data_IF_187208729358
#
_entry.id   IF_187208729358
#
_cell.length_a   1.000
_cell.length_b   1.000
_cell.length_c   1.000
_cell.angle_alpha   90.00
_cell.angle_beta   90.00
_cell.angle_gamma   90.00
#
_symmetry.space_group_name_H-M   'P 1'
#
loop_
_entity.id
_entity.type
_entity.pdbx_description
1 polymer ?
#
# COMPACT_ATOMS: atom_id res chain seq x y z
N UNK A 1 25.11 27.02 47.16
CA UNK A 1 25.23 25.45 46.04
C UNK A 1 24.49 24.93 46.02
N UNK A 2 23.89 24.21 44.83
CA UNK A 2 22.76 23.29 44.56
C UNK A 2 23.08 22.03 45.07
N UNK A 3 22.35 21.05 45.64
CA UNK A 3 22.29 20.20 46.69
C UNK A 3 22.54 19.01 45.69
N UNK A 4 23.24 17.70 45.54
CA UNK A 4 23.73 16.74 44.88
C UNK A 4 21.77 16.34 44.76
N UNK A 5 21.36 15.89 45.54
CA UNK A 5 20.05 15.55 45.40
C UNK A 5 18.87 16.32 44.61
N UNK A 6 18.99 17.69 44.59
CA UNK A 6 18.36 18.82 43.34
C UNK A 6 18.79 17.99 41.81
N UNK A 7 20.13 17.99 41.64
CA UNK A 7 20.62 17.53 40.79
C UNK A 7 20.66 16.41 39.88
N UNK A 8 19.83 15.46 40.93
CA UNK A 8 19.81 14.16 40.63
C UNK A 8 18.16 14.38 40.30
N UNK A 9 16.80 14.64 41.26
CA UNK A 9 15.84 14.90 41.20
C UNK A 9 15.72 15.41 39.25
N UNK A 10 16.73 16.63 38.96
CA UNK A 10 16.39 17.16 38.35
C UNK A 10 16.76 16.18 36.44
N UNK A 11 17.61 15.66 36.79
CA UNK A 11 18.68 14.91 35.73
C UNK A 11 17.42 13.30 35.91
N UNK A 12 16.74 13.22 36.75
CA UNK A 12 15.74 12.00 36.94
C UNK A 12 14.46 12.49 35.90
N UNK A 13 14.32 13.93 36.11
CA UNK A 13 12.81 14.22 35.40
C UNK A 13 13.37 14.94 33.89
N UNK A 14 14.17 14.73 33.94
CA UNK A 14 15.09 15.29 32.53
C UNK A 14 14.98 13.62 31.54
N UNK A 15 15.66 12.65 32.25
CA UNK A 15 15.55 11.56 31.60
C UNK A 15 14.00 10.84 31.61
N UNK A 16 12.73 10.78 32.17
CA UNK A 16 11.51 10.84 32.46
C UNK A 16 11.06 11.62 31.09
N UNK A 17 11.47 13.03 31.02
CA UNK A 17 10.80 14.21 29.70
C UNK A 17 11.05 13.53 28.42
N UNK A 18 12.69 13.15 28.41
CA UNK A 18 13.23 12.24 27.16
C UNK A 18 12.74 11.28 26.86
N UNK A 19 12.40 10.29 27.60
CA UNK A 19 11.59 9.33 27.78
C UNK A 19 10.24 9.41 27.16
N UNK A 20 9.18 10.35 27.39
CA UNK A 20 8.50 10.90 26.83
C UNK A 20 7.87 11.36 25.74
N UNK A 21 9.32 12.08 25.67
CA UNK A 21 9.37 12.77 24.47
C UNK A 21 9.52 11.71 23.05
N UNK A 22 9.50 10.56 23.38
CA UNK A 22 9.53 9.94 22.13
C UNK A 22 8.56 10.17 21.07
N UNK A 23 9.29 10.69 19.53
CA UNK A 23 8.72 11.40 18.76
C UNK A 23 7.76 11.30 18.39
N UNK A 24 6.43 11.77 18.01
CA UNK A 24 5.10 11.25 18.03
C UNK A 24 5.06 9.91 16.48
N UNK A 25 5.74 10.47 15.47
CA UNK A 25 5.90 9.63 14.51
C UNK A 25 6.64 7.92 14.66
N UNK A 26 7.56 7.78 15.92
CA UNK A 26 8.27 6.58 16.04
C UNK A 26 7.04 5.99 16.86
N UNK A 27 6.09 5.81 17.50
CA UNK A 27 5.16 5.13 17.68
C UNK A 27 4.92 4.44 16.27
N UNK A 28 4.26 5.57 15.68
CA UNK A 28 3.34 5.00 13.97
C UNK A 28 4.85 4.31 13.46
N UNK A 29 6.33 4.38 13.06
CA UNK A 29 6.90 3.52 12.55
C UNK A 29 7.22 2.15 13.45
N UNK A 30 6.92 2.41 14.35
CA UNK A 30 7.45 0.91 15.61
C UNK A 30 5.83 0.11 15.10
N UNK A 31 4.92 0.66 14.79
CA UNK A 31 3.67 0.16 15.15
C UNK A 31 3.98 -0.56 13.38
N UNK A 32 3.92 0.03 12.36
CA UNK A 32 4.21 -0.60 11.02
C UNK A 32 5.23 -1.46 11.04
N UNK A 33 6.88 -1.63 11.59
CA UNK A 33 7.21 -2.59 11.39
C UNK A 33 7.05 -3.91 12.49
N UNK A 34 6.09 -3.71 13.57
CA UNK A 34 5.36 -4.61 14.03
C UNK A 34 4.63 -5.13 12.79
N UNK A 35 3.51 -4.74 12.59
CA UNK A 35 2.76 -5.05 11.63
C UNK A 35 3.52 -5.91 10.00
N UNK A 36 4.60 -5.48 9.74
CA UNK A 36 5.28 -5.96 8.62
C UNK A 36 5.79 -7.33 9.03
N UNK A 37 6.16 -7.59 10.28
CA UNK A 37 6.54 -8.77 11.09
C UNK A 37 5.44 -9.80 10.87
N UNK A 38 4.35 -9.50 11.37
CA UNK A 38 3.28 -10.50 10.86
C UNK A 38 2.73 -11.02 9.41
N UNK A 39 2.67 -9.33 8.70
CA UNK A 39 2.32 -9.96 6.98
C UNK A 39 3.23 -10.91 6.94
N UNK A 40 4.26 -10.90 7.18
CA UNK A 40 5.77 -12.02 6.78
C UNK A 40 5.31 -13.30 7.53
N UNK A 41 5.10 -13.22 8.33
CA UNK A 41 4.56 -14.37 9.14
C UNK A 41 3.11 -15.34 8.35
N UNK A 42 2.55 -14.33 8.09
CA UNK A 42 1.34 -14.62 7.41
C UNK A 42 1.45 -15.02 6.04
N UNK A 43 2.50 -14.35 5.49
CA UNK A 43 3.12 -14.73 3.97
C UNK A 43 3.80 -16.28 4.07
N UNK A 44 4.45 -16.42 4.96
CA UNK A 44 5.16 -17.47 5.74
C UNK A 44 3.89 -18.60 5.39
N UNK A 45 3.23 -18.13 6.09
CA UNK A 45 1.86 -19.63 6.37
C UNK A 45 1.43 -20.01 4.79
N UNK A 46 1.40 -18.98 4.30
CA UNK A 46 0.27 -19.16 2.65
C UNK A 46 1.26 -19.66 1.76
N UNK A 47 3.24 -19.46 2.18
CA UNK A 47 3.75 -20.44 1.30
C UNK A 47 3.56 -21.76 1.59
N UNK A 48 4.01 -22.28 3.03
CA UNK A 48 4.00 -23.10 3.41
C UNK A 48 2.66 -23.82 3.59
N UNK A 49 1.60 -23.70 4.04
CA UNK A 49 0.26 -24.50 3.93
C UNK A 49 -0.70 -24.21 2.80
N UNK A 50 -0.52 -23.01 2.36
CA UNK A 50 -1.67 -22.48 1.31
C UNK A 50 -2.89 -22.48 1.89
N UNK A 51 -4.00 -21.37 1.17
CA UNK A 51 -5.10 -21.27 1.20
C UNK A 51 -6.37 -21.79 1.33
N UNK A 52 -6.02 -23.15 0.29
CA UNK A 52 -6.99 -24.45 -0.09
C UNK A 52 -7.17 -25.16 1.29
N UNK A 53 -5.52 -25.25 1.52
CA UNK A 53 -5.87 -26.37 2.73
C UNK A 53 -5.86 -25.82 4.10
N UNK A 54 -6.03 -24.56 4.16
CA UNK A 54 -6.88 -23.81 5.32
C UNK A 54 -8.02 -24.20 5.33
N UNK A 55 -8.57 -23.96 3.65
CA UNK A 55 -10.26 -24.09 3.81
C UNK A 55 -10.60 -25.84 3.89
N UNK A 56 -10.08 -26.89 3.66
CA UNK A 56 -10.04 -28.21 3.86
C UNK A 56 -9.85 -28.45 5.26
N UNK A 57 -9.23 -27.63 6.14
CA UNK A 57 -9.14 -27.99 7.70
C UNK A 57 -10.42 -27.00 7.97
N UNK A 58 -11.05 -26.05 7.82
CA UNK A 58 -12.21 -25.51 8.18
C UNK A 58 -13.34 -26.76 7.48
N UNK A 59 -13.49 -26.88 6.89
CA UNK A 59 -14.65 -28.00 6.00
C UNK A 59 -14.49 -28.85 7.60
N UNK A 60 -13.12 -29.87 7.73
CA UNK A 60 -12.70 -30.51 8.51
C UNK A 60 -13.21 -30.43 10.24
N UNK A 61 -12.97 -29.14 10.67
CA UNK A 61 -13.70 -28.73 11.62
C UNK A 61 -15.57 -28.69 11.77
N UNK A 62 -15.91 -28.34 10.80
CA UNK A 62 -17.18 -28.14 10.39
C UNK A 62 -17.82 -29.52 10.76
N UNK A 63 -17.11 -30.85 9.53
CA UNK A 63 -17.34 -31.87 9.82
C UNK A 63 -17.94 -32.46 11.15
N UNK A 64 -16.73 -32.20 12.21
CA UNK A 64 -16.38 -32.67 13.51
C UNK A 64 -16.96 -31.98 14.59
N UNK A 65 -18.04 -31.02 13.92
CA UNK A 65 -19.07 -30.12 14.99
C UNK A 65 -18.08 -29.49 15.59
N UNK A 66 -16.94 -29.49 15.10
CA UNK A 66 -16.39 -28.38 16.39
C UNK A 66 -16.32 -26.56 15.66
N UNK A 67 -17.58 -26.00 15.84
CA UNK A 67 -17.79 -24.65 15.22
C UNK A 67 -16.58 -23.52 15.65
N UNK A 68 -16.00 -23.78 16.83
CA UNK A 68 -15.14 -22.64 17.13
C UNK A 68 -13.89 -22.43 16.65
N UNK A 69 -13.11 -23.78 15.92
CA UNK A 69 -12.22 -23.95 15.53
C UNK A 69 -12.85 -23.87 13.97
N UNK A 70 -14.00 -23.99 13.64
CA UNK A 70 -14.41 -23.82 11.92
C UNK A 70 -14.65 -21.93 11.45
N UNK A 71 -15.26 -21.17 12.92
CA UNK A 71 -15.43 -19.97 12.82
C UNK A 71 -14.38 -19.20 13.01
N UNK A 72 -13.49 -19.83 13.78
CA UNK A 72 -11.94 -19.20 13.33
C UNK A 72 -11.17 -19.39 12.00
N UNK A 73 -11.22 -20.11 11.68
CA UNK A 73 -10.98 -20.43 10.05
C UNK A 73 -11.04 -19.72 9.37
N UNK A 74 -12.43 -19.62 9.20
CA UNK A 74 -13.72 -18.66 7.98
C UNK A 74 -13.09 -17.40 8.68
N UNK A 75 -13.05 -16.39 9.75
CA UNK A 75 -12.64 -15.43 9.66
C UNK A 75 -11.17 -15.04 9.53
N UNK A 76 -10.21 -16.31 9.18
CA UNK A 76 -9.15 -16.08 9.06
C UNK A 76 -8.65 -16.17 7.20
N UNK A 77 -9.68 -16.93 6.96
CA UNK A 77 -10.27 -16.85 5.11
C UNK A 77 -10.44 -15.68 4.82
N UNK A 78 -11.21 -15.33 5.39
CA UNK A 78 -11.98 -13.89 5.36
C UNK A 78 -10.79 -12.48 5.36
N UNK A 79 -9.80 -12.37 6.32
CA UNK A 79 -8.82 -11.93 6.78
C UNK A 79 -7.69 -12.12 5.00
N UNK A 80 -7.13 -13.22 5.11
CA UNK A 80 -6.48 -13.75 3.80
C UNK A 80 -6.81 -12.89 2.50
N UNK A 81 -8.52 -13.03 2.17
CA UNK A 81 -9.33 -12.70 0.85
C UNK A 81 -9.12 -10.85 0.90
N UNK A 82 -9.47 -10.32 2.23
CA UNK A 82 -9.07 -8.77 2.46
C UNK A 82 -7.64 -8.13 2.24
N UNK A 83 -6.61 -8.93 2.73
CA UNK A 83 -5.20 -8.41 2.45
C UNK A 83 -5.00 -8.55 0.89
N UNK A 84 -5.63 -9.47 0.35
CA UNK A 84 -5.67 -9.98 -1.50
C UNK A 84 -6.10 -8.73 -1.90
N UNK A 85 -7.10 -8.02 -1.13
CA UNK A 85 -8.14 -7.30 -2.21
C UNK A 85 -7.36 -5.96 -2.20
N UNK A 86 -7.30 -5.99 -1.19
CA UNK A 86 -5.91 -4.64 -0.83
C UNK A 86 -4.79 -4.53 -1.47
N UNK A 87 -4.09 -5.41 -1.47
CA UNK A 87 -2.87 -5.81 -2.52
C UNK A 87 -2.82 -5.42 -3.88
N UNK A 88 -4.64 -5.93 -4.41
CA UNK A 88 -4.86 -6.04 -5.60
C UNK A 88 -5.80 -4.29 -6.11
N UNK A 89 -5.77 -3.85 -5.08
CA UNK A 89 -6.25 -2.38 -4.76
C UNK A 89 -5.14 -1.15 -5.65
N UNK A 90 -4.22 -1.17 -5.00
CA UNK A 90 -3.33 -0.03 -5.38
C UNK A 90 -2.93 0.14 -6.75
N UNK A 91 -3.79 -0.04 -7.80
CA UNK A 91 -3.80 0.26 -9.31
C UNK A 91 -4.91 1.43 -9.61
N UNK A 92 -5.79 1.18 -8.62
CA UNK A 92 -6.86 2.50 -8.91
C UNK A 92 -6.66 3.88 -9.16
N UNK A 93 -5.62 4.00 -8.75
CA UNK A 93 -4.70 6.03 -8.99
C UNK A 93 -4.21 5.70 -10.16
N UNK A 94 -4.06 5.70 -10.98
CA UNK A 94 -3.54 5.86 -11.87
C UNK A 94 -4.90 5.66 -13.46
N UNK A 95 -5.78 5.70 -13.51
CA UNK A 95 -6.46 5.78 -14.74
C UNK A 95 -7.60 7.14 -14.94
N UNK A 96 -7.60 7.93 -14.33
CA UNK A 96 -8.28 9.11 -14.79
C UNK A 96 -7.47 10.63 -15.18
N UNK A 97 -6.97 9.65 -16.89
CA UNK A 97 -6.54 10.56 -18.49
C UNK A 97 -7.97 10.80 -18.86
N UNK A 98 -9.39 11.11 -18.09
CA UNK A 98 -10.23 11.29 -18.84
C UNK A 98 -10.27 11.17 -21.01
N UNK A 99 -10.55 10.29 -21.07
CA UNK A 99 -10.92 10.02 -22.54
C UNK A 99 -11.93 11.06 -22.92
N UNK A 100 -11.65 12.39 -23.26
CA UNK A 100 -12.56 13.27 -23.03
C UNK A 100 -12.59 13.19 -24.87
N UNK A 101 -13.32 12.77 -25.75
CA UNK A 101 -14.01 12.76 -26.83
C UNK A 101 -14.01 14.09 -27.10
N UNK A 102 -12.66 14.51 -28.42
CA UNK A 102 -13.06 15.49 -29.38
C UNK A 102 -12.73 14.72 -30.61
N UNK A 103 -14.06 14.76 -30.97
CA UNK A 103 -14.24 15.06 -32.67
C UNK A 103 -14.30 16.09 -33.10
N UNK A 104 -12.83 16.32 -33.11
CA UNK A 104 -12.15 17.06 -34.21
C UNK A 104 -11.06 16.76 -35.22
N UNK A 105 -11.73 16.33 -36.28
CA UNK A 105 -10.62 16.53 -37.40
C UNK A 105 -9.22 16.81 -37.19
N UNK A 106 -8.71 15.23 -37.94
CA UNK A 106 -7.51 15.15 -38.14
C UNK A 106 -6.68 15.97 -39.31
N UNK A 107 -6.97 16.89 -39.34
CA UNK A 107 -6.51 18.10 -40.23
C UNK A 107 -5.95 19.18 -39.68
N UNK A 108 -4.39 19.01 -39.10
CA UNK A 108 -3.81 20.30 -38.68
C UNK A 108 -3.25 20.46 -39.85
N UNK A 109 -3.99 22.13 -40.68
CA UNK A 109 -3.34 22.37 -41.71
C UNK A 109 -2.24 23.23 -40.42
N UNK A 110 -1.20 23.28 -39.98
CA UNK A 110 -0.33 23.69 -39.91
C UNK A 110 -0.12 25.45 -41.27
N UNK A 111 0.25 26.63 -40.46
CA UNK A 111 0.42 27.42 -41.45
C UNK A 111 1.73 27.33 -42.34
N UNK A 112 0.81 27.10 -44.04
CA UNK A 112 2.18 26.66 -44.94
C UNK A 112 3.12 27.44 -44.99
N UNK A 113 4.25 27.55 -45.03
CA UNK A 113 5.22 28.52 -45.27
C UNK A 113 4.92 28.43 -46.83
N UNK A 114 5.11 29.69 -47.53
CA UNK A 114 4.67 29.73 -49.01
C UNK A 114 6.37 29.38 -49.62
N UNK A 115 6.37 28.07 -50.52
CA UNK A 115 7.39 28.28 -51.31
C UNK A 115 7.57 29.21 -52.57
N UNK A 116 8.28 29.66 -52.81
CA UNK A 116 8.90 31.01 -53.73
C UNK A 116 8.40 30.12 -54.88
N UNK A 117 7.47 30.41 -55.65
CA UNK A 117 7.95 30.20 -57.03
C UNK A 117 8.70 30.10 -57.99
N UNK A 118 9.35 28.74 -57.75
CA UNK A 118 10.76 28.88 -58.77
C UNK A 118 10.64 28.33 -59.96
N UNK A 119 9.78 28.74 -60.71
CA UNK A 119 9.47 28.97 -61.94
C UNK A 119 10.85 27.86 -63.13
N UNK A 120 10.15 26.96 -63.49
CA UNK A 120 11.09 26.76 -64.45
C UNK A 120 9.72 26.05 -65.45
N UNK A 121 9.94 26.95 -66.47
CA UNK A 121 8.90 26.57 -67.87
C UNK A 121 9.33 24.80 -68.36
N UNK A 122 8.43 24.33 -68.64
CA UNK A 122 8.99 23.08 -68.91
C UNK A 122 8.50 22.77 -70.72
N UNK A 123 9.16 24.07 -71.49
CA UNK A 123 9.36 23.49 -73.20
C UNK A 123 10.76 24.63 -73.39
N UNK A 124 11.41 23.17 -74.40
CA UNK A 124 12.27 23.23 -75.70
C UNK A 124 13.09 24.30 -76.17
#
# INVERSE_FOLDING_TARGET
MVSTTAVKRALAALATRTDTARRPYVAVIDEADAARTDLRRAAGFVDAVGLDRLADAVDAADRADDEAAAERGRDALAAYREFRRAAAGGGEERGDRVDRDDDRDHFRSGPGIPKPDTGQDPTR
#
